data_IF_314552080611
#
_entry.id   IF_314552080611
#
_cell.length_a   1.000
_cell.length_b   1.000
_cell.length_c   1.000
_cell.angle_alpha   90.00
_cell.angle_beta   90.00
_cell.angle_gamma   90.00
#
_symmetry.space_group_name_H-M   'P 1'
#
loop_
_entity.id
_entity.type
_entity.pdbx_description
1 polymer ?
#
# COMPACT_ATOMS: atom_id res chain seq x y z
N UNK A 1 13.53 -44.98 25.58
CA UNK A 1 13.26 -43.78 26.02
C UNK A 1 13.14 -42.86 25.06
N UNK A 2 11.07 -42.62 25.03
CA UNK A 2 10.66 -42.20 23.93
C UNK A 2 9.51 -40.69 24.58
N UNK A 3 10.70 -39.34 24.12
CA UNK A 3 9.89 -38.40 24.76
C UNK A 3 8.31 -38.31 23.83
N UNK A 4 7.28 -38.17 24.45
CA UNK A 4 6.19 -37.41 24.20
C UNK A 4 6.06 -36.10 23.54
N UNK A 5 6.18 -35.66 22.88
CA UNK A 5 6.02 -34.27 22.35
C UNK A 5 4.50 -33.60 22.01
N UNK A 6 4.11 -33.29 23.18
CA UNK A 6 2.83 -32.39 22.92
C UNK A 6 2.04 -31.66 21.92
N UNK A 7 0.91 -32.29 20.95
CA UNK A 7 0.30 -31.37 20.36
C UNK A 7 -0.06 -30.19 21.16
N UNK A 8 0.65 -29.32 20.77
CA UNK A 8 0.41 -27.74 20.99
C UNK A 8 -0.13 -27.18 19.68
N UNK A 9 -1.00 -26.86 19.72
CA UNK A 9 -1.45 -26.31 18.59
C UNK A 9 -1.45 -24.64 18.28
N UNK A 10 -0.12 -24.25 17.46
CA UNK A 10 -0.29 -22.70 17.04
C UNK A 10 0.32 -22.47 15.81
N UNK A 11 -0.74 -22.88 14.82
CA UNK A 11 -0.97 -22.24 13.35
C UNK A 11 -1.27 -20.54 13.76
N UNK A 12 0.02 -20.24 14.18
CA UNK A 12 -0.12 -18.76 13.89
C UNK A 12 1.13 -18.53 13.62
N UNK A 13 1.71 -17.82 12.75
CA UNK A 13 2.82 -17.14 12.28
C UNK A 13 3.61 -17.90 11.43
N UNK A 14 2.87 -18.56 10.35
CA UNK A 14 3.79 -19.20 9.04
C UNK A 14 4.02 -18.29 8.23
N UNK A 15 3.53 -17.35 8.19
CA UNK A 15 3.54 -15.67 7.05
C UNK A 15 4.18 -15.06 7.50
N UNK A 16 4.46 -15.06 9.03
CA UNK A 16 5.75 -14.17 9.34
C UNK A 16 6.71 -14.97 8.99
N UNK A 17 7.37 -15.65 9.25
CA UNK A 17 8.45 -17.03 9.45
C UNK A 17 8.65 -16.68 8.02
N UNK A 18 7.36 -17.36 6.45
CA UNK A 18 7.60 -16.92 5.53
C UNK A 18 8.40 -15.26 4.79
N UNK A 19 7.52 -14.35 5.39
CA UNK A 19 8.11 -12.86 5.50
C UNK A 19 9.42 -12.64 5.92
N UNK A 20 9.73 -13.36 6.84
CA UNK A 20 11.17 -13.22 7.42
C UNK A 20 12.54 -14.18 6.76
N UNK A 21 12.17 -15.04 6.39
CA UNK A 21 13.04 -15.86 5.37
C UNK A 21 12.94 -15.44 3.84
N UNK A 22 11.81 -14.89 3.22
CA UNK A 22 11.84 -14.03 2.07
C UNK A 22 12.65 -12.96 2.21
N UNK A 23 12.83 -12.65 3.11
CA UNK A 23 13.63 -10.99 3.71
C UNK A 23 15.12 -11.41 3.91
N UNK A 24 15.17 -12.65 4.45
CA UNK A 24 16.69 -13.25 4.35
C UNK A 24 17.59 -13.79 3.00
N UNK A 25 16.61 -13.97 2.09
CA UNK A 25 16.73 -14.80 0.97
C UNK A 25 17.15 -13.39 -0.09
N UNK A 26 16.00 -12.23 0.44
CA UNK A 26 16.50 -11.14 -0.71
C UNK A 26 18.09 -10.41 -0.54
N UNK A 27 18.14 -10.57 0.33
CA UNK A 27 19.79 -9.72 0.81
C UNK A 27 20.65 -11.06 0.55
N UNK A 28 20.63 -12.12 0.04
CA UNK A 28 21.78 -12.87 -0.30
C UNK A 28 22.09 -12.75 -2.02
N UNK A 29 20.87 -12.10 -3.11
CA UNK A 29 20.97 -12.20 -4.30
C UNK A 29 21.28 -10.70 -5.04
N UNK A 30 21.78 -9.27 -3.90
CA UNK A 30 22.28 -8.53 -4.38
C UNK A 30 24.31 -8.66 -5.08
N UNK A 31 24.32 -9.19 -5.64
CA UNK A 31 25.40 -8.97 -6.40
C UNK A 31 25.11 -8.60 -7.88
N UNK A 32 24.62 -7.25 -8.08
CA UNK A 32 24.56 -6.83 -9.29
C UNK A 32 26.02 -5.48 -9.40
N UNK A 33 26.73 -6.19 -10.07
CA UNK A 33 28.28 -5.26 -9.90
C UNK A 33 27.87 -4.46 -11.58
N UNK A 34 27.65 -3.50 -11.21
CA UNK A 34 27.90 -2.37 -12.10
C UNK A 34 28.13 -0.74 -11.44
N UNK A 35 29.32 -0.61 -11.41
CA UNK A 35 29.72 0.94 -9.94
C UNK A 35 29.38 2.20 -10.92
N UNK A 36 28.57 2.28 -12.06
CA UNK A 36 27.57 3.44 -12.24
C UNK A 36 26.44 3.62 -12.15
N UNK A 37 25.71 2.56 -11.95
CA UNK A 37 23.84 2.76 -11.84
C UNK A 37 23.85 3.28 -10.20
N UNK A 38 23.77 4.69 -9.82
CA UNK A 38 22.50 4.97 -8.69
C UNK A 38 21.17 4.49 -8.86
N UNK A 39 20.72 4.41 -7.28
CA UNK A 39 19.46 4.40 -6.86
C UNK A 39 18.65 5.43 -7.31
N UNK A 40 19.57 7.00 -7.81
CA UNK A 40 18.49 8.21 -8.23
C UNK A 40 18.12 7.83 -9.95
N UNK A 41 20.04 6.96 -10.83
CA UNK A 41 19.43 7.20 -11.95
C UNK A 41 18.20 5.54 -12.40
N UNK A 42 17.96 4.66 -11.30
CA UNK A 42 17.35 4.01 -11.33
C UNK A 42 16.02 4.53 -10.97
N UNK A 43 15.66 4.98 -10.32
CA UNK A 43 14.35 6.01 -9.83
C UNK A 43 14.06 6.79 -11.05
N UNK A 44 15.32 7.86 -11.93
CA UNK A 44 14.83 8.40 -12.56
C UNK A 44 14.17 7.60 -14.16
N UNK A 45 14.60 6.11 -14.34
CA UNK A 45 14.25 5.57 -14.98
C UNK A 45 12.81 5.04 -15.15
N UNK A 46 12.45 4.97 -14.09
CA UNK A 46 10.99 4.33 -13.45
C UNK A 46 10.08 5.70 -13.59
N UNK A 47 9.29 5.90 -14.90
CA UNK A 47 8.15 6.91 -15.18
C UNK A 47 7.37 6.89 -14.32
N UNK A 48 6.57 8.27 -13.97
CA UNK A 48 6.21 8.57 -12.60
C UNK A 48 4.68 8.75 -13.66
N UNK A 49 3.48 9.22 -12.78
CA UNK A 49 2.69 10.16 -13.85
C UNK A 49 1.47 11.15 -12.54
N UNK A 50 1.38 12.02 -13.19
CA UNK A 50 0.82 13.11 -12.99
C UNK A 50 -0.55 12.28 -12.15
N UNK A 51 -1.15 13.84 -11.19
CA UNK A 51 -2.41 13.56 -10.57
C UNK A 51 -3.61 13.11 -11.52
N UNK A 52 -3.55 13.16 -11.99
CA UNK A 52 -4.50 13.20 -13.36
C UNK A 52 -4.62 12.01 -14.07
N UNK A 53 -3.65 11.36 -14.49
CA UNK A 53 -2.82 9.62 -14.82
C UNK A 53 -3.06 9.14 -13.63
N UNK A 54 -2.87 9.39 -12.53
CA UNK A 54 -2.94 8.20 -11.44
C UNK A 54 -4.36 8.41 -11.34
N UNK A 55 -5.83 9.37 -10.74
CA UNK A 55 -6.49 9.04 -10.52
C UNK A 55 -7.98 9.86 -11.83
N UNK A 56 -8.65 8.87 -11.94
CA UNK A 56 -9.71 9.39 -13.08
C UNK A 56 -10.67 10.46 -12.13
N UNK A 57 -10.86 10.16 -11.03
CA UNK A 57 -11.58 11.03 -10.12
C UNK A 57 -11.36 11.13 -8.37
N UNK A 58 -11.28 12.49 -7.86
CA UNK A 58 -11.00 12.30 -6.43
C UNK A 58 -11.81 13.26 -5.93
N UNK A 59 -12.98 12.77 -4.94
CA UNK A 59 -14.14 13.37 -4.14
C UNK A 59 -13.94 13.28 -2.78
N UNK A 60 -14.53 14.98 -2.49
CA UNK A 60 -15.44 14.55 -0.87
C UNK A 60 -16.27 14.23 -0.94
N UNK A 61 -17.21 12.88 -0.30
CA UNK A 61 -18.34 12.48 -0.26
C UNK A 61 -19.08 12.38 0.96
N UNK A 62 -20.25 12.42 1.53
CA UNK A 62 -20.91 11.90 2.15
C UNK A 62 -21.70 10.40 1.88
N UNK A 63 -21.23 9.36 3.18
CA UNK A 63 -21.93 8.39 2.65
C UNK A 63 -22.22 7.44 3.77
N UNK A 64 -23.34 7.38 3.68
CA UNK A 64 -24.46 6.22 5.45
C UNK A 64 -24.01 7.58 6.86
N UNK A 65 -23.92 8.79 6.68
CA UNK A 65 -23.29 9.61 7.47
C UNK A 65 -21.77 9.64 7.58
N UNK A 66 -21.00 9.19 7.14
CA UNK A 66 -19.71 9.03 7.33
C UNK A 66 -19.00 10.12 5.75
N UNK A 67 -18.07 10.99 6.04
CA UNK A 67 -17.17 11.76 5.40
C UNK A 67 -16.05 10.67 5.01
N UNK A 68 -16.02 10.48 3.59
CA UNK A 68 -14.93 10.02 2.78
C UNK A 68 -14.20 10.54 1.64
N UNK A 69 -13.15 10.51 1.65
CA UNK A 69 -12.36 11.07 -0.16
C UNK A 69 -12.40 9.86 -0.63
N UNK A 70 -13.40 9.96 -1.54
CA UNK A 70 -13.73 8.48 -2.86
C UNK A 70 -12.60 8.61 -3.89
N UNK A 71 -12.11 7.90 -4.11
CA UNK A 71 -11.09 7.85 -5.06
C UNK A 71 -11.60 6.92 -6.06
N UNK A 72 -11.25 7.29 -7.31
CA UNK A 72 -11.27 6.32 -8.41
C UNK A 72 -10.33 6.14 -9.56
N UNK A 73 -8.95 5.41 -8.65
CA UNK A 73 -7.67 5.20 -9.80
C UNK A 73 -8.21 4.97 -11.33
N UNK A 74 -6.78 5.15 -11.68
CA UNK A 74 -6.48 4.76 -13.01
C UNK A 74 -5.77 3.29 -12.73
N UNK A 75 -5.47 2.13 -13.81
CA UNK A 75 -4.52 1.32 -13.30
C UNK A 75 -3.38 1.34 -13.28
N UNK A 76 -2.81 2.73 -13.33
CA UNK A 76 -1.53 2.87 -12.85
C UNK A 76 -1.11 2.41 -11.27
N UNK A 77 -2.85 2.56 -10.64
CA UNK A 77 -2.32 1.73 -9.45
C UNK A 77 -2.69 0.84 -9.07
N UNK A 78 -2.57 0.05 -9.89
CA UNK A 78 -3.03 -2.34 -9.82
C UNK A 78 -1.75 -2.40 -10.42
N UNK A 79 -1.66 -3.51 -9.55
CA UNK A 79 -0.34 -4.19 -9.25
C UNK A 79 0.03 -4.86 -11.02
N UNK A 80 -1.03 -5.66 -11.05
CA UNK A 80 -1.18 -6.36 -12.55
C UNK A 80 -0.73 -5.30 -14.02
N UNK A 81 -0.39 -3.79 -13.57
CA UNK A 81 0.27 -2.87 -14.86
C UNK A 81 1.65 -2.53 -14.88
N UNK A 82 2.09 -3.63 -13.73
CA UNK A 82 3.84 -4.15 -13.58
C UNK A 82 4.12 -5.24 -13.82
N UNK A 83 3.18 -6.27 -13.93
CA UNK A 83 3.38 -7.77 -13.96
C UNK A 83 3.79 -8.31 -12.21
N UNK A 84 2.77 -7.36 -11.38
CA UNK A 84 2.68 -7.46 -9.81
C UNK A 84 4.13 -7.24 -9.40
N UNK A 85 5.27 -6.89 -9.84
CA UNK A 85 5.97 -6.20 -9.16
C UNK A 85 5.67 -5.44 -7.96
N UNK A 86 5.83 -5.31 -6.54
CA UNK A 86 5.74 -4.88 -5.38
C UNK A 86 6.64 -3.82 -5.49
N UNK A 87 7.89 -3.51 -6.23
CA UNK A 87 8.66 -2.42 -6.10
C UNK A 87 8.45 -1.39 -6.18
N UNK A 88 7.86 -1.55 -7.73
CA UNK A 88 7.69 -0.82 -8.59
C UNK A 88 5.96 -0.07 -8.09
N UNK A 89 4.96 -1.04 -7.67
CA UNK A 89 3.64 -0.47 -7.07
C UNK A 89 3.81 0.59 -5.77
N UNK A 90 4.76 0.02 -5.00
CA UNK A 90 5.25 0.78 -3.90
C UNK A 90 5.93 2.21 -4.28
N UNK A 91 6.27 1.92 -5.39
CA UNK A 91 6.81 3.82 -5.85
C UNK A 91 5.71 4.44 -6.45
N UNK A 92 4.99 3.61 -6.97
CA UNK A 92 3.50 4.42 -7.78
C UNK A 92 2.72 4.74 -6.63
N UNK A 93 2.72 3.84 -5.57
CA UNK A 93 1.69 4.17 -4.19
C UNK A 93 2.25 5.82 -3.95
N UNK A 94 3.36 5.41 -3.23
CA UNK A 94 4.49 6.55 -2.92
C UNK A 94 4.17 8.02 -3.51
N UNK A 95 4.56 8.12 -4.42
CA UNK A 95 4.36 9.47 -5.91
C UNK A 95 2.67 9.62 -5.35
N UNK A 96 1.94 8.84 -6.25
CA UNK A 96 0.09 9.12 -6.56
C UNK A 96 -0.50 9.35 -4.99
N UNK A 97 0.08 8.96 -3.35
CA UNK A 97 -0.11 9.25 -2.06
C UNK A 97 0.58 10.97 -1.77
N UNK A 98 1.61 11.02 -2.65
CA UNK A 98 1.98 12.45 -2.27
C UNK A 98 1.48 13.41 -3.06
N UNK A 99 1.02 13.14 -4.27
CA UNK A 99 -0.02 14.37 -5.09
C UNK A 99 -0.95 14.16 -4.59
N UNK A 100 -1.66 13.32 -3.94
CA UNK A 100 -3.45 13.32 -3.56
C UNK A 100 -2.99 14.32 -2.23
N UNK A 101 -2.09 13.77 -1.11
CA UNK A 101 -2.03 14.50 -0.03
C UNK A 101 -1.55 15.46 -0.46
N UNK A 102 -0.70 16.48 -1.44
CA UNK A 102 -0.48 18.04 -1.73
C UNK A 102 -2.08 18.62 -2.16
N UNK A 103 -2.86 17.43 -2.77
CA UNK A 103 -3.73 18.10 -3.36
C UNK A 103 -5.04 18.61 -1.83
N UNK A 104 -5.24 17.50 -1.68
CA UNK A 104 -6.25 17.51 -0.44
C UNK A 104 -6.06 18.05 1.08
N UNK A 105 -4.74 17.79 1.32
CA UNK A 105 -4.64 18.10 2.58
C UNK A 105 -4.93 19.43 3.53
N UNK A 106 -5.48 20.73 2.66
CA UNK A 106 -6.31 21.83 2.87
C UNK A 106 -7.39 21.80 3.07
N UNK A 107 -8.08 21.19 2.56
CA UNK A 107 -9.24 20.36 3.21
C UNK A 107 -9.94 19.93 4.39
N UNK A 108 -10.79 21.14 5.41
CA UNK A 108 -11.34 20.98 6.34
C UNK A 108 -11.58 19.71 7.08
N UNK A 109 -11.71 19.00 5.75
CA UNK A 109 -12.30 17.22 6.11
C UNK A 109 -10.93 16.49 6.00
N UNK A 110 -10.02 16.72 6.37
CA UNK A 110 -8.61 16.22 5.96
C UNK A 110 -8.15 16.17 7.16
N UNK A 111 -8.45 14.68 8.07
CA UNK A 111 -7.85 14.19 9.30
C UNK A 111 -6.89 13.09 9.37
N UNK A 112 -6.35 13.02 10.05
CA UNK A 112 -5.55 11.59 10.60
C UNK A 112 -4.53 11.19 9.46
N UNK A 113 -3.93 11.95 8.69
CA UNK A 113 -3.05 11.61 7.58
C UNK A 113 -2.50 10.12 7.71
N UNK A 114 -1.70 9.93 9.06
CA UNK A 114 -1.17 8.84 8.63
C UNK A 114 -2.29 7.28 8.49
N UNK A 115 -3.14 7.48 9.29
CA UNK A 115 -4.42 6.38 8.54
C UNK A 115 -4.95 6.40 7.52
N UNK A 116 -5.15 7.93 6.73
CA UNK A 116 -5.32 7.77 5.49
C UNK A 116 -5.04 7.14 4.28
N UNK A 117 -2.79 7.66 4.75
CA UNK A 117 -2.33 6.90 4.07
C UNK A 117 -1.82 5.29 4.34
N UNK A 118 -2.10 4.71 4.85
CA UNK A 118 -2.12 3.43 5.26
C UNK A 118 -3.29 2.61 4.43
N UNK A 119 -5.02 3.64 4.73
CA UNK A 119 -5.88 2.97 4.02
C UNK A 119 -5.64 3.30 2.71
N UNK A 120 -4.96 4.17 2.10
CA UNK A 120 -4.89 4.19 0.63
C UNK A 120 -4.12 2.97 -0.15
N UNK A 121 -2.66 3.15 0.70
CA UNK A 121 -1.54 2.29 0.42
C UNK A 121 -2.13 0.51 0.28
N UNK A 122 -3.10 0.40 1.72
CA UNK A 122 -4.24 -0.74 1.67
C UNK A 122 -5.03 -1.29 0.11
N UNK A 123 -5.64 -0.09 0.00
CA UNK A 123 -6.03 -0.19 -1.09
C UNK A 123 -5.52 -0.33 -2.28
N UNK A 124 -4.35 0.14 -2.56
CA UNK A 124 -3.51 0.27 -3.61
C UNK A 124 -3.01 -1.57 -3.64
N UNK A 125 -2.50 -2.23 -2.41
CA UNK A 125 -1.99 -3.22 -2.60
C UNK A 125 -2.46 -4.55 -2.61
N UNK A 126 -3.57 -4.48 -1.72
CA UNK A 126 -4.78 -5.64 -1.52
C UNK A 126 -5.88 -5.20 -1.91
N UNK A 127 -6.68 -4.13 -2.43
CA UNK A 127 -8.10 -4.44 -2.93
C UNK A 127 -8.28 -3.94 -4.01
N UNK A 128 -7.19 -3.01 -4.91
CA UNK A 128 -6.99 -2.73 -6.20
C UNK A 128 -8.07 -2.75 -7.15
N UNK A 129 -8.52 -3.08 -7.51
CA UNK A 129 -9.63 -2.81 -9.15
C UNK A 129 -10.58 -3.49 -8.41
N UNK A 130 -10.80 -4.35 -7.42
CA UNK A 130 -12.22 -4.94 -6.81
C UNK A 130 -13.07 -4.00 -5.61
N UNK A 131 -12.14 -3.17 -5.15
CA UNK A 131 -12.94 -1.95 -4.48
C UNK A 131 -12.93 -0.52 -4.71
N UNK A 132 -13.15 -0.49 -6.21
CA UNK A 132 -13.00 0.80 -6.91
C UNK A 132 -14.57 1.36 -6.41
N UNK A 133 -15.22 2.60 -6.08
CA UNK A 133 -13.81 3.45 -5.40
C UNK A 133 -13.42 3.67 -4.25
N UNK A 134 -12.15 3.91 -4.16
CA UNK A 134 -11.47 3.48 -3.06
C UNK A 134 -12.04 4.79 -1.84
N UNK A 135 -12.90 4.45 -0.90
CA UNK A 135 -13.08 5.40 -0.28
C UNK A 135 -12.35 5.47 1.36
N UNK A 136 -11.50 6.29 1.23
CA UNK A 136 -10.73 6.25 2.56
C UNK A 136 -11.38 8.11 3.44
N UNK A 137 -10.88 7.27 4.41
CA UNK A 137 -11.94 7.77 5.56
C UNK A 137 -10.99 8.69 6.83
N UNK A 138 -11.41 10.05 6.74
CA UNK A 138 -10.68 10.94 8.16
C UNK A 138 -10.88 10.48 9.18
N UNK A 139 -11.96 9.85 9.60
CA UNK A 139 -12.35 9.82 11.05
C UNK A 139 -11.88 8.83 11.75
N UNK A 140 -11.22 7.60 10.96
CA UNK A 140 -10.46 6.51 11.52
C UNK A 140 -9.01 7.03 11.82
N UNK A 141 -8.62 6.18 12.37
CA UNK A 141 -7.08 6.70 13.32
C UNK A 141 -6.01 5.79 13.16
N UNK A 142 -6.51 4.06 12.95
CA UNK A 142 -5.36 3.59 13.02
C UNK A 142 -4.52 3.64 11.74
N UNK A 143 -3.64 3.32 11.84
CA UNK A 143 -2.20 3.56 11.04
C UNK A 143 -1.29 2.40 11.04
N UNK A 144 -1.14 0.96 11.83
CA UNK A 144 -0.89 0.35 11.84
C UNK A 144 -1.47 -0.93 10.59
N UNK A 145 -0.37 -1.21 9.61
CA UNK A 145 -0.87 -1.57 8.79
C UNK A 145 -1.31 -3.05 8.60
N UNK A 146 -0.83 -3.93 9.62
CA UNK A 146 -1.38 -5.12 10.09
C UNK A 146 -3.07 -5.24 10.76
N UNK A 147 -3.29 -4.29 11.14
CA UNK A 147 -4.53 -4.10 11.50
C UNK A 147 -5.26 -3.25 10.60
N UNK A 148 -4.80 -2.42 9.67
CA UNK A 148 -5.52 -2.30 8.49
C UNK A 148 -5.97 -3.02 7.04
N UNK A 149 -4.94 -3.93 7.48
CA UNK A 149 -5.27 -4.97 6.28
C UNK A 149 -6.09 -5.88 6.79
N UNK A 150 -6.03 -6.26 8.09
CA UNK A 150 -7.04 -7.62 8.27
C UNK A 150 -8.49 -7.02 8.56
N UNK A 151 -8.44 -5.72 8.74
CA UNK A 151 -10.40 -5.28 8.67
C UNK A 151 -10.39 -4.37 7.80
N UNK A 152 -9.23 -4.81 6.26
CA UNK A 152 -10.27 -4.99 4.80
C UNK A 152 -10.08 -3.56 4.82
N UNK A 153 -8.34 -2.86 4.78
CA UNK A 153 -7.97 -1.19 4.36
C UNK A 153 -8.96 0.39 4.76
N UNK A 154 -10.43 -0.20 5.91
CA UNK A 154 -10.67 0.83 6.43
C UNK A 154 -11.24 0.50 7.94
N UNK A 155 -10.19 -0.07 8.98
CA UNK A 155 -10.85 -0.78 9.90
C UNK A 155 -11.20 0.97 11.13
#
# INVERSE_FOLDING_TARGET
MEMKIHHICRMKNIWIYIMQHMLENLMYKSTYSDDKITMDSLRASIKTYTYSEYFKSVKWITRNGVVSLSITPSNKLFGSTYNNNANILALQAATAWNLLYKKHKSSSKWKNTASLEAQFNCHVMFAGPNKVPWNIEPHRTESNWAVVIAHGCNP
#
